data_IF_236092168327
#
_entry.id   IF_236092168327
#
_cell.length_a   1.000
_cell.length_b   1.000
_cell.length_c   1.000
_cell.angle_alpha   90.00
_cell.angle_beta   90.00
_cell.angle_gamma   90.00
#
_symmetry.space_group_name_H-M   'P 1'
#
loop_
_entity.id
_entity.type
_entity.pdbx_description
1 polymer ?
#
# COMPACT_ATOMS: atom_id res chain seq x y z
N UNK A 1 -54.67 -19.05 0.09
CA UNK A 1 -55.01 -20.63 0.80
C UNK A 1 -54.18 -20.72 2.35
N UNK A 2 -54.39 -20.74 3.02
CA UNK A 2 -53.47 -21.22 4.27
C UNK A 2 -51.82 -20.72 4.95
N UNK A 3 -51.90 -19.68 5.11
CA UNK A 3 -51.24 -19.77 6.46
C UNK A 3 -51.90 -20.28 7.86
N UNK A 4 -51.75 -20.00 9.17
CA UNK A 4 -50.55 -19.91 10.03
C UNK A 4 -50.22 -20.47 11.03
N UNK A 5 -48.79 -21.00 11.14
CA UNK A 5 -48.42 -21.35 12.63
C UNK A 5 -46.76 -20.81 12.92
N UNK A 6 -46.50 -19.51 13.90
CA UNK A 6 -47.18 -19.37 15.00
C UNK A 6 -46.45 -19.44 16.13
N UNK A 7 -46.33 -18.53 16.89
CA UNK A 7 -45.48 -18.41 18.07
C UNK A 7 -44.24 -17.52 18.43
N UNK A 8 -44.03 -15.86 18.59
CA UNK A 8 -44.24 -15.16 19.13
C UNK A 8 -43.46 -15.18 20.33
N UNK A 9 -42.53 -13.63 20.14
CA UNK A 9 -41.93 -12.88 21.10
C UNK A 9 -41.94 -13.37 22.37
N UNK A 10 -40.95 -12.95 23.26
CA UNK A 10 -40.87 -12.40 24.88
C UNK A 10 -39.93 -12.07 24.82
N UNK A 11 -39.74 -11.25 25.91
CA UNK A 11 -38.56 -10.53 26.76
C UNK A 11 -38.79 -11.44 27.94
N UNK A 12 -37.87 -11.33 28.36
CA UNK A 12 -37.71 -11.69 29.98
C UNK A 12 -36.56 -11.09 30.81
N UNK A 13 -37.16 -10.22 31.93
CA UNK A 13 -36.26 -9.57 32.97
C UNK A 13 -35.78 -10.22 33.99
N UNK A 14 -34.98 -9.64 34.58
CA UNK A 14 -33.87 -9.75 35.67
C UNK A 14 -34.83 -10.95 36.55
N UNK A 15 -33.62 -11.57 37.15
CA UNK A 15 -34.11 -12.40 38.61
C UNK A 15 -32.55 -11.96 39.47
N UNK A 16 -32.81 -11.20 40.27
CA UNK A 16 -31.67 -11.53 41.46
C UNK A 16 -32.05 -12.50 42.21
N UNK A 17 -30.93 -13.12 42.62
CA UNK A 17 -30.62 -14.34 43.89
C UNK A 17 -29.09 -14.39 43.96
N UNK A 18 -29.16 -14.12 44.92
CA UNK A 18 -27.45 -13.59 45.64
C UNK A 18 -26.86 -15.93 46.20
N UNK A 19 -26.32 -15.81 45.97
CA UNK A 19 -25.60 -17.02 46.68
C UNK A 19 -24.10 -16.51 47.15
N UNK A 20 -23.45 -16.11 47.94
CA UNK A 20 -22.00 -16.17 47.80
C UNK A 20 -21.35 -17.39 47.78
N UNK A 21 -20.23 -17.59 47.46
CA UNK A 21 -19.06 -17.94 47.81
C UNK A 21 -17.70 -17.97 47.22
N UNK A 22 -16.86 -17.33 48.64
CA UNK A 22 -15.94 -16.51 48.53
C UNK A 22 -14.46 -17.25 47.87
N UNK A 23 -13.77 -16.94 46.97
CA UNK A 23 -12.20 -17.60 47.26
C UNK A 23 -11.31 -17.15 46.01
N UNK A 24 -10.28 -15.47 46.47
CA UNK A 24 -8.96 -15.83 45.84
C UNK A 24 -9.06 -14.47 44.35
N UNK A 25 -9.80 -13.23 44.59
CA UNK A 25 -8.53 -11.66 44.94
C UNK A 25 -7.60 -12.32 43.54
N UNK A 26 -7.88 -12.01 42.48
CA UNK A 26 -6.77 -11.55 41.13
C UNK A 26 -7.17 -10.30 41.31
N UNK A 27 -7.10 -9.12 42.00
CA UNK A 27 -7.04 -7.51 42.00
C UNK A 27 -6.46 -7.37 40.53
N UNK A 28 -7.21 -6.67 39.83
CA UNK A 28 -6.99 -5.51 38.82
C UNK A 28 -6.50 -4.00 39.33
N UNK A 29 -5.58 -3.92 39.52
CA UNK A 29 -5.24 -2.74 40.23
C UNK A 29 -5.82 -1.91 39.20
N UNK A 30 -6.55 -0.85 39.54
CA UNK A 30 -7.20 0.60 39.58
C UNK A 30 -5.76 1.18 39.32
N UNK A 31 -5.31 1.90 38.27
CA UNK A 31 -4.00 2.48 37.29
C UNK A 31 -4.77 4.10 37.59
N UNK A 32 -4.53 3.88 39.34
CA UNK A 32 -4.75 5.40 40.02
C UNK A 32 -3.83 6.65 39.05
N UNK A 33 -4.58 7.57 38.82
CA UNK A 33 -4.00 8.42 38.28
C UNK A 33 -3.13 9.40 39.16
N UNK A 34 -1.82 9.49 39.27
CA UNK A 34 -0.68 9.46 39.97
C UNK A 34 -0.08 10.88 38.64
N UNK A 35 0.04 12.07 38.73
CA UNK A 35 0.56 12.55 37.89
C UNK A 35 1.98 12.81 37.85
N UNK A 36 2.32 11.72 36.82
CA UNK A 36 3.78 11.86 36.04
C UNK A 36 3.86 12.13 35.02
N UNK A 37 4.14 13.48 34.24
CA UNK A 37 4.08 13.97 33.13
C UNK A 37 5.69 13.45 31.96
N UNK A 38 6.02 12.10 32.69
CA UNK A 38 7.46 11.85 31.75
C UNK A 38 6.97 10.42 31.32
N UNK A 39 6.40 10.14 30.73
CA UNK A 39 6.16 8.93 30.20
C UNK A 39 6.20 8.69 28.41
N UNK A 40 6.49 9.66 28.07
CA UNK A 40 7.07 9.78 26.84
C UNK A 40 8.93 10.28 26.58
N UNK A 41 9.32 8.88 26.51
CA UNK A 41 10.61 9.30 25.88
C UNK A 41 10.41 9.38 24.32
N UNK A 42 10.96 10.93 23.46
CA UNK A 42 11.07 10.65 22.45
C UNK A 42 11.65 9.40 22.10
N UNK A 43 10.85 8.15 21.02
CA UNK A 43 11.97 7.25 20.07
C UNK A 43 12.53 8.46 18.88
N UNK A 44 14.06 7.91 19.95
CA UNK A 44 14.79 9.16 18.71
C UNK A 44 14.91 8.26 17.45
N UNK A 45 14.07 8.06 16.56
CA UNK A 45 14.41 7.42 15.38
C UNK A 45 15.70 8.24 14.53
N UNK A 46 16.56 7.68 14.90
CA UNK A 46 18.26 8.34 14.33
C UNK A 46 18.29 7.98 12.82
N UNK A 47 17.31 8.71 12.11
CA UNK A 47 17.22 8.62 10.70
C UNK A 47 17.97 9.40 9.93
N UNK A 48 19.15 9.21 9.52
CA UNK A 48 19.77 10.85 8.48
C UNK A 48 18.91 11.19 7.62
N UNK A 49 18.78 12.50 7.90
CA UNK A 49 17.90 12.93 6.96
C UNK A 49 18.60 13.22 5.74
N UNK A 50 18.19 12.86 4.44
CA UNK A 50 18.52 12.63 3.02
C UNK A 50 19.99 14.43 2.65
N UNK A 51 21.25 13.70 2.84
CA UNK A 51 21.91 14.88 3.07
C UNK A 51 21.56 16.25 1.64
N UNK A 52 21.84 17.30 2.33
CA UNK A 52 21.01 18.25 1.10
C UNK A 52 21.83 18.33 -0.26
N UNK A 53 23.06 17.90 -0.15
CA UNK A 53 23.36 17.74 -1.99
C UNK A 53 22.89 16.39 -2.35
N UNK A 54 22.75 15.18 -1.84
CA UNK A 54 22.32 14.30 -2.60
C UNK A 54 20.75 14.86 -3.21
N UNK A 55 19.46 15.62 -1.93
CA UNK A 55 18.63 16.48 -2.54
C UNK A 55 18.47 17.11 -3.57
N UNK A 56 19.80 18.25 -3.94
CA UNK A 56 20.13 18.78 -4.78
C UNK A 56 20.48 18.04 -5.98
N UNK A 57 21.78 16.88 -5.78
CA UNK A 57 22.12 16.45 -7.31
C UNK A 57 20.87 16.05 -7.30
N UNK A 58 20.12 14.91 -7.02
CA UNK A 58 19.25 14.58 -7.77
C UNK A 58 18.25 15.45 -8.27
N UNK A 59 17.41 16.41 -8.13
CA UNK A 59 17.08 17.47 -8.74
C UNK A 59 17.88 18.08 -9.85
N UNK A 60 19.36 18.21 -9.52
CA UNK A 60 19.91 18.87 -10.63
C UNK A 60 19.67 17.50 -12.51
N UNK A 61 20.27 16.24 -11.67
CA UNK A 61 19.70 14.93 -12.20
C UNK A 61 18.56 15.08 -12.96
N UNK A 62 17.36 15.05 -12.34
CA UNK A 62 15.91 15.66 -13.21
C UNK A 62 16.19 16.92 -13.96
N UNK A 63 16.49 17.75 -13.67
CA UNK A 63 16.65 18.65 -14.41
C UNK A 63 17.50 18.91 -15.69
N UNK A 64 18.68 18.55 -15.44
CA UNK A 64 19.81 17.68 -16.62
C UNK A 64 18.88 17.18 -17.50
N UNK A 65 18.70 15.46 -17.00
CA UNK A 65 17.64 14.65 -18.05
C UNK A 65 16.58 15.35 -18.80
N UNK A 66 15.74 16.15 -18.32
CA UNK A 66 14.71 16.86 -18.96
C UNK A 66 14.71 17.95 -19.92
N UNK A 67 15.97 19.03 -19.67
CA UNK A 67 16.85 20.12 -20.29
C UNK A 67 17.39 18.92 -21.60
N UNK A 68 17.91 18.09 -21.74
CA UNK A 68 18.54 17.11 -22.75
C UNK A 68 17.66 16.43 -23.37
N UNK A 69 16.41 15.97 -23.14
CA UNK A 69 15.30 15.24 -23.19
C UNK A 69 14.56 16.60 -24.02
N UNK A 70 14.31 17.91 -23.81
CA UNK A 70 13.78 19.07 -24.86
C UNK A 70 14.54 19.05 -25.95
N UNK A 71 16.19 19.29 -25.35
CA UNK A 71 17.08 19.68 -26.80
C UNK A 71 17.26 18.53 -27.87
N UNK A 72 17.05 17.53 -27.14
CA UNK A 72 16.78 16.14 -28.29
C UNK A 72 15.72 16.20 -29.31
N UNK A 73 14.49 16.44 -28.05
CA UNK A 73 13.46 16.70 -29.25
C UNK A 73 13.51 17.96 -30.09
N UNK A 74 14.06 18.86 -29.95
CA UNK A 74 14.39 20.06 -30.91
C UNK A 74 15.59 19.55 -31.44
N UNK A 75 16.53 18.66 -32.06
CA UNK A 75 17.16 18.47 -32.80
C UNK A 75 16.55 17.13 -33.77
N UNK A 76 15.50 16.56 -33.13
CA UNK A 76 14.56 15.58 -34.30
C UNK A 76 13.78 16.63 -35.48
N UNK A 77 13.32 17.49 -34.58
CA UNK A 77 12.19 18.80 -35.30
C UNK A 77 13.33 19.04 -36.32
N UNK A 78 14.53 19.14 -36.11
CA UNK A 78 15.12 19.98 -37.36
C UNK A 78 15.89 18.86 -37.93
N UNK A 79 15.55 17.43 -38.19
CA UNK A 79 16.18 16.54 -38.93
C UNK A 79 17.55 16.11 -38.72
N UNK A 80 18.56 16.83 -37.42
CA UNK A 80 20.16 16.72 -37.40
C UNK A 80 19.99 14.88 -36.61
N UNK A 81 18.92 14.95 -35.86
CA UNK A 81 19.06 13.38 -34.87
C UNK A 81 18.11 12.31 -35.82
N UNK A 82 18.27 11.26 -35.67
CA UNK A 82 17.53 10.21 -36.43
C UNK A 82 16.77 9.47 -35.50
N UNK A 83 15.03 9.95 -35.53
CA UNK A 83 14.77 9.43 -34.62
C UNK A 83 14.43 7.45 -34.27
N UNK A 84 14.99 7.04 -33.57
CA UNK A 84 14.66 5.64 -33.78
C UNK A 84 13.65 5.18 -32.06
N UNK A 85 13.15 6.73 -31.28
CA UNK A 85 12.14 6.10 -31.01
C UNK A 85 10.86 6.10 -30.97
N UNK A 86 9.73 5.92 -30.63
CA UNK A 86 8.13 6.00 -30.74
C UNK A 86 7.77 7.19 -30.74
N UNK A 87 7.81 7.99 -32.18
CA UNK A 87 6.95 8.87 -32.36
C UNK A 87 5.71 8.26 -32.66
N UNK A 88 4.61 8.94 -32.72
CA UNK A 88 3.13 8.37 -32.99
C UNK A 88 3.32 8.38 -34.59
N UNK A 89 3.05 7.20 -34.97
CA UNK A 89 2.80 6.39 -36.38
C UNK A 89 1.98 7.66 -37.07
N UNK A 90 2.89 7.93 -38.17
CA UNK A 90 2.39 9.20 -39.37
C UNK A 90 0.76 9.03 -39.58
N UNK A 91 0.83 7.35 -39.64
CA UNK A 91 -0.91 7.25 -39.65
C UNK A 91 -2.20 7.13 -38.70
N UNK A 92 -1.52 7.49 -37.13
CA UNK A 92 -1.52 8.01 -35.85
C UNK A 92 -1.85 9.18 -35.24
N UNK A 93 -1.23 9.65 -36.21
CA UNK A 93 -1.03 11.65 -35.78
C UNK A 93 -2.59 12.32 -35.74
N UNK A 94 -3.71 11.59 -36.58
CA UNK A 94 -4.60 11.94 -36.51
C UNK A 94 -5.75 11.59 -35.14
N UNK A 95 -5.32 10.84 -35.10
CA UNK A 95 -6.01 10.22 -33.36
C UNK A 95 -5.90 11.37 -32.13
N UNK A 96 -6.60 10.73 -31.52
CA UNK A 96 -6.56 11.83 -30.06
C UNK A 96 -6.16 11.07 -29.21
N UNK A 97 -4.63 11.39 -28.91
CA UNK A 97 -3.25 11.42 -28.37
C UNK A 97 -3.65 10.17 -27.17
N UNK A 98 -3.48 8.89 -26.83
CA UNK A 98 -3.46 8.61 -25.87
C UNK A 98 -3.09 8.69 -24.34
N UNK A 99 -1.73 9.61 -24.63
CA UNK A 99 -1.20 9.66 -23.72
C UNK A 99 -0.99 11.40 -23.38
N UNK A 100 -0.96 12.03 -22.28
CA UNK A 100 -0.23 13.27 -21.59
C UNK A 100 1.17 13.84 -22.35
N UNK A 101 0.96 14.87 -22.85
CA UNK A 101 2.26 15.70 -23.61
C UNK A 101 3.63 14.85 -22.13
N UNK A 102 3.27 15.08 -21.17
CA UNK A 102 4.86 14.73 -20.36
C UNK A 102 5.02 13.17 -20.22
N UNK A 103 3.86 12.36 -20.58
CA UNK A 103 3.65 10.72 -20.00
C UNK A 103 4.81 10.62 -21.91
N UNK A 104 4.44 10.74 -22.83
CA UNK A 104 4.73 10.79 -24.17
C UNK A 104 6.81 11.45 -24.47
N UNK A 105 6.62 12.71 -23.65
CA UNK A 105 8.15 13.34 -23.30
C UNK A 105 9.10 11.89 -22.51
N UNK A 106 8.55 11.57 -21.25
CA UNK A 106 8.39 10.28 -20.74
C UNK A 106 9.40 9.46 -21.10
N UNK A 107 8.35 8.99 -22.02
CA UNK A 107 8.37 7.64 -22.53
C UNK A 107 9.74 7.68 -24.06
N UNK A 108 9.25 8.70 -24.52
CA UNK A 108 10.58 8.95 -25.44
C UNK A 108 11.87 8.96 -25.27
N UNK A 109 11.76 9.93 -23.88
CA UNK A 109 13.28 10.36 -23.57
C UNK A 109 13.81 9.72 -22.43
N UNK A 110 13.24 8.90 -21.53
CA UNK A 110 13.54 8.57 -20.36
C UNK A 110 13.67 7.40 -20.49
N UNK A 111 12.24 6.62 -20.32
CA UNK A 111 11.61 5.27 -19.94
C UNK A 111 12.49 4.51 -20.99
N UNK A 112 12.08 4.35 -22.16
CA UNK A 112 12.88 3.80 -23.22
C UNK A 112 14.36 3.22 -22.80
N UNK A 113 15.20 4.56 -22.49
CA UNK A 113 16.56 3.97 -22.03
C UNK A 113 16.68 3.36 -20.93
N UNK A 114 15.90 3.39 -19.94
CA UNK A 114 16.03 2.23 -18.91
C UNK A 114 15.27 1.52 -18.77
N UNK A 115 14.27 1.13 -19.09
CA UNK A 115 13.26 0.15 -19.73
C UNK A 115 13.97 -1.36 -19.65
N UNK A 116 15.23 -1.49 -20.35
CA UNK A 116 16.33 -2.49 -19.90
C UNK A 116 16.81 -3.15 -18.21
N UNK A 117 16.85 -2.28 -17.70
CA UNK A 117 17.30 -2.26 -16.22
C UNK A 117 15.90 -2.79 -15.79
N UNK A 118 14.75 -1.96 -16.12
CA UNK A 118 13.47 -2.58 -15.01
C UNK A 118 12.98 -3.47 -15.43
N UNK A 119 12.84 -3.96 -16.51
CA UNK A 119 11.51 -5.26 -17.57
C UNK A 119 12.51 -6.24 -17.68
N UNK A 120 13.80 -6.47 -17.08
CA UNK A 120 14.40 -7.76 -17.25
C UNK A 120 13.53 -8.64 -16.72
N UNK A 121 13.50 -10.26 -17.36
CA UNK A 121 12.88 -11.30 -17.07
C UNK A 121 13.51 -11.77 -16.15
N UNK A 122 13.15 -12.17 -15.00
CA UNK A 122 13.98 -13.01 -13.44
C UNK A 122 13.36 -15.01 -14.25
N UNK A 123 14.04 -16.23 -14.31
CA UNK A 123 13.92 -16.76 -15.05
C UNK A 123 14.13 -17.96 -13.70
N UNK A 124 14.24 -17.51 -12.00
CA UNK A 124 14.40 -18.49 -11.30
C UNK A 124 12.82 -17.56 -10.54
N UNK A 125 13.40 -18.38 -9.54
CA UNK A 125 12.48 -18.47 -8.05
C UNK A 125 12.98 -17.12 -7.30
N UNK A 126 12.20 -16.33 -6.86
CA UNK A 126 12.44 -15.06 -6.50
C UNK A 126 13.23 -15.00 -5.14
N UNK A 127 14.27 -15.66 -4.76
CA UNK A 127 15.21 -15.82 -3.77
C UNK A 127 16.16 -14.26 -3.25
N UNK A 128 17.34 -14.69 -2.31
CA UNK A 128 18.35 -13.70 -2.55
C UNK A 128 19.79 -13.09 -3.54
N UNK A 129 19.27 -14.25 -4.51
CA UNK A 129 20.05 -14.58 -5.36
C UNK A 129 18.83 -15.35 -6.52
N UNK A 130 18.86 -14.62 -7.65
CA UNK A 130 17.77 -15.27 -8.67
C UNK A 130 18.98 -15.02 -10.33
N UNK A 131 17.94 -15.70 -11.29
CA UNK A 131 18.88 -15.79 -12.50
C UNK A 131 17.95 -15.02 -13.57
N UNK A 132 18.25 -14.23 -14.16
CA UNK A 132 18.17 -13.12 -15.10
C UNK A 132 18.38 -13.78 -16.78
N UNK A 133 17.48 -13.78 -17.21
CA UNK A 133 17.70 -13.86 -19.29
C UNK A 133 18.15 -12.64 -19.57
N UNK A 134 19.28 -12.44 -20.38
CA UNK A 134 19.79 -11.91 -21.19
C UNK A 134 19.03 -11.67 -22.34
N UNK A 135 18.64 -9.98 -22.51
CA UNK A 135 18.39 -9.84 -23.72
C UNK A 135 19.44 -8.87 -24.28
N UNK A 136 19.09 -8.53 -25.68
CA UNK A 136 19.67 -7.85 -26.51
C UNK A 136 18.74 -7.20 -27.05
N UNK A 137 19.04 -5.65 -27.47
CA UNK A 137 18.40 -4.68 -28.07
C UNK A 137 19.62 -4.11 -29.36
N UNK A 138 18.63 -4.35 -30.37
CA UNK A 138 19.59 -3.72 -31.42
C UNK A 138 18.96 -2.39 -31.72
N UNK A 139 17.82 -1.75 -31.50
CA UNK A 139 16.98 -1.33 -31.70
C UNK A 139 16.37 0.37 -30.85
N UNK A 140 17.33 0.55 -29.89
CA UNK A 140 17.04 1.16 -28.82
C UNK A 140 16.06 1.10 -27.77
N UNK A 141 17.03 -0.40 -27.35
CA UNK A 141 15.44 -0.66 -25.83
C UNK A 141 13.76 -0.83 -26.94
N UNK A 142 13.72 -0.87 -28.14
CA UNK A 142 12.22 -0.75 -28.75
C UNK A 142 11.80 -2.35 -28.53
N UNK A 143 12.54 -3.24 -28.77
CA UNK A 143 12.31 -4.89 -28.90
C UNK A 143 13.87 -5.04 -28.23
N UNK A 144 13.20 -6.54 -27.71
CA UNK A 144 14.52 -7.50 -27.27
C UNK A 144 14.30 -8.82 -27.78
N UNK A 145 15.36 -9.04 -28.52
CA UNK A 145 15.89 -10.62 -28.15
C UNK A 145 16.31 -11.53 -27.46
N UNK A 146 15.78 -12.89 -26.89
CA UNK A 146 16.71 -13.14 -25.76
C UNK A 146 18.09 -14.12 -26.80
N UNK A 147 19.05 -13.67 -25.77
CA UNK A 147 20.27 -14.65 -26.32
C UNK A 147 19.91 -16.08 -25.90
N UNK A 148 19.07 -16.60 -25.59
CA UNK A 148 19.26 -17.62 -24.96
C UNK A 148 20.13 -18.02 -23.42
N UNK A 149 21.19 -17.01 -23.46
CA UNK A 149 21.66 -17.33 -21.98
C UNK A 149 21.54 -16.60 -20.81
N UNK A 150 21.55 -17.24 -19.99
CA UNK A 150 20.94 -17.29 -18.24
C UNK A 150 22.06 -16.38 -17.52
N UNK A 151 22.01 -15.27 -16.98
CA UNK A 151 22.61 -15.01 -16.23
C UNK A 151 22.54 -15.03 -14.81
N UNK A 152 23.15 -15.84 -14.06
CA UNK A 152 23.02 -17.14 -13.03
C UNK A 152 23.34 -15.97 -11.53
N UNK A 153 22.79 -16.42 -10.47
CA UNK A 153 23.29 -15.69 -9.39
C UNK A 153 23.48 -14.09 -9.19
N UNK A 154 22.62 -13.76 -9.72
CA UNK A 154 22.14 -12.06 -9.35
C UNK A 154 21.96 -11.97 -7.97
N UNK A 155 22.95 -10.44 -7.24
CA UNK A 155 22.20 -10.38 -6.07
C UNK A 155 21.19 -9.49 -6.10
N UNK A 156 20.12 -10.14 -5.00
CA UNK A 156 18.15 -9.05 -4.93
C UNK A 156 18.35 -8.37 -3.94
N UNK A 157 18.47 -7.11 -4.18
CA UNK A 157 18.92 -5.81 -3.24
C UNK A 157 17.66 -5.01 -3.41
N UNK A 158 16.06 -5.60 -4.04
CA UNK A 158 15.16 -4.86 -4.16
C UNK A 158 13.91 -5.70 -3.88
N UNK A 159 13.60 -6.99 -3.54
CA UNK A 159 12.57 -7.82 -2.69
C UNK A 159 12.17 -7.65 -1.10
N UNK A 160 10.69 -7.35 -1.28
CA UNK A 160 10.11 -7.56 -0.35
C UNK A 160 10.19 -8.78 0.48
N UNK A 161 10.16 -10.33 -0.22
CA UNK A 161 10.56 -11.08 0.35
C UNK A 161 11.73 -11.43 1.55
N UNK A 162 11.23 -10.73 2.64
CA UNK A 162 12.25 -10.62 3.76
C UNK A 162 12.60 -11.77 4.46
N UNK A 163 12.25 -12.68 4.31
CA UNK A 163 11.71 -13.70 5.31
C UNK A 163 12.37 -15.24 4.07
N UNK A 164 12.37 -14.66 3.10
CA UNK A 164 12.28 -15.72 1.62
C UNK A 164 11.63 -16.95 1.58
N UNK A 165 10.42 -16.78 1.90
CA UNK A 165 9.26 -17.70 1.90
C UNK A 165 8.77 -17.82 0.34
N UNK A 166 8.98 -16.86 -0.13
CA UNK A 166 8.88 -17.06 -1.61
C UNK A 166 9.45 -17.61 -2.55
N UNK A 167 10.62 -18.13 -1.92
CA UNK A 167 11.91 -19.18 -3.00
C UNK A 167 11.56 -20.24 -2.87
N UNK A 168 11.53 -21.20 -1.52
CA UNK A 168 11.95 -22.15 -1.85
C UNK A 168 10.75 -23.15 -2.25
N UNK A 169 10.65 -23.94 -3.27
CA UNK A 169 9.67 -25.23 -3.79
C UNK A 169 9.97 -26.36 -2.43
N UNK A 170 8.85 -25.75 -1.70
CA UNK A 170 8.87 -26.76 -0.09
C UNK A 170 7.20 -26.91 -0.17
N UNK A 171 6.89 -27.74 1.22
CA UNK A 171 5.74 -28.45 1.20
C UNK A 171 4.72 -27.68 0.92
N UNK A 172 4.63 -26.05 1.07
CA UNK A 172 3.64 -25.18 0.90
C UNK A 172 3.64 -25.07 -0.49
N UNK A 173 4.22 -25.22 -1.71
CA UNK A 173 4.03 -24.95 -3.13
C UNK A 173 4.08 -26.99 -3.49
N UNK A 174 3.72 -27.74 -2.73
CA UNK A 174 2.62 -28.98 -3.35
C UNK A 174 1.04 -28.43 -2.25
N UNK A 175 1.16 -27.92 -1.72
CA UNK A 175 -0.31 -27.19 -0.99
C UNK A 175 -1.02 -26.63 -1.46
N UNK A 176 -0.15 -25.25 -2.41
CA UNK A 176 -0.90 -24.69 -3.45
C UNK A 176 -0.98 -25.45 -4.52
N UNK A 177 -0.45 -26.44 -5.34
CA UNK A 177 -0.67 -27.35 -6.26
C UNK A 177 -1.80 -28.07 -5.85
N UNK A 178 -1.85 -28.71 -5.41
CA UNK A 178 -3.41 -29.55 -4.80
C UNK A 178 -4.45 -28.68 -5.00
N UNK A 179 -4.27 -27.55 -3.88
CA UNK A 179 -5.29 -26.62 -4.13
C UNK A 179 -5.58 -26.27 -5.29
N UNK A 180 -4.61 -25.80 -6.42
CA UNK A 180 -5.01 -25.79 -7.42
C UNK A 180 -5.99 -26.64 -8.51
N UNK A 181 -5.12 -27.76 -8.63
CA UNK A 181 -5.93 -28.73 -9.09
C UNK A 181 -7.60 -29.21 -8.86
N UNK A 182 -7.81 -28.46 -7.47
CA UNK A 182 -9.05 -29.10 -7.30
C UNK A 182 -9.99 -28.11 -7.26
N UNK A 183 -9.58 -26.56 -7.02
CA UNK A 183 -9.95 -25.30 -7.58
C UNK A 183 -10.12 -24.51 -8.47
N UNK A 184 -8.74 -25.00 -9.25
CA UNK A 184 -8.79 -23.89 -10.52
C UNK A 184 -8.18 -22.55 -10.01
N UNK A 185 -7.51 -21.91 -11.35
CA UNK A 185 -6.47 -20.69 -10.84
C UNK A 185 -7.44 -19.53 -10.16
N UNK A 186 -8.69 -19.38 -10.87
CA UNK A 186 -9.17 -18.33 -10.16
C UNK A 186 -11.04 -18.50 -9.58
N UNK A 187 -11.78 -17.51 -9.44
CA UNK A 187 -13.06 -17.39 -8.38
C UNK A 187 -13.48 -16.25 -9.49
N UNK A 188 -14.82 -16.88 -10.65
CA UNK A 188 -15.24 -15.68 -11.83
C UNK A 188 -16.43 -15.27 -10.96
N UNK A 189 -16.45 -14.80 -9.71
CA UNK A 189 -17.29 -13.97 -8.87
C UNK A 189 -16.79 -13.67 -7.75
N UNK A 190 -17.98 -12.52 -6.84
CA UNK A 190 -17.34 -12.03 -5.57
C UNK A 190 -17.27 -12.42 -4.59
N UNK A 191 -17.27 -12.09 -3.56
CA UNK A 191 -17.44 -12.68 -2.31
C UNK A 191 -18.57 -12.78 -1.39
N UNK A 192 -19.62 -11.69 -1.99
CA UNK A 192 -20.96 -11.60 -1.97
C UNK A 192 -21.91 -12.55 -2.38
N UNK A 193 -21.41 -13.12 -3.60
CA UNK A 193 -22.35 -14.29 -4.51
C UNK A 193 -21.68 -15.46 -4.35
N UNK A 194 -20.67 -16.29 -5.35
CA UNK A 194 -20.07 -17.90 -5.54
C UNK A 194 -18.97 -17.43 -5.12
N UNK A 195 -18.59 -16.55 -4.75
CA UNK A 195 -16.92 -16.14 -4.70
C UNK A 195 -15.93 -16.32 -3.55
N UNK A 196 -17.16 -16.67 -2.77
CA UNK A 196 -16.20 -16.78 -1.21
C UNK A 196 -15.83 -18.72 -1.24
N UNK A 197 -14.93 -19.20 -1.36
CA UNK A 197 -14.20 -20.04 -1.21
C UNK A 197 -14.08 -20.23 0.68
N UNK A 198 -13.92 -21.69 0.69
CA UNK A 198 -13.68 -22.30 2.22
C UNK A 198 -12.26 -21.66 2.60
N UNK A 199 -11.29 -21.92 1.82
CA UNK A 199 -9.64 -21.27 1.56
C UNK A 199 -9.62 -19.84 2.10
N UNK A 200 -10.84 -19.09 1.48
CA UNK A 200 -10.78 -17.86 1.88
C UNK A 200 -10.94 -17.90 3.57
N UNK A 201 -12.09 -18.35 4.73
CA UNK A 201 -12.28 -18.66 5.48
C UNK A 201 -11.10 -19.23 6.30
N UNK A 202 -10.48 -19.86 5.55
CA UNK A 202 -9.32 -20.68 6.47
C UNK A 202 -8.66 -19.46 6.96
N UNK A 203 -8.27 -19.24 6.02
CA UNK A 203 -7.15 -17.82 6.02
C UNK A 203 -7.19 -16.78 6.68
N UNK A 204 -8.71 -16.36 6.89
CA UNK A 204 -9.28 -15.11 7.58
C UNK A 204 -9.14 -15.79 8.87
N UNK A 205 -9.82 -17.14 9.38
CA UNK A 205 -9.84 -17.69 10.74
C UNK A 205 -7.84 -17.53 11.32
N UNK A 206 -7.12 -17.95 10.52
CA UNK A 206 -5.79 -18.03 10.52
C UNK A 206 -5.04 -16.72 11.24
N UNK A 207 -5.52 -15.62 10.23
CA UNK A 207 -5.03 -14.39 10.45
C UNK A 207 -5.52 -13.74 11.38
N UNK A 208 -7.16 -14.17 11.63
CA UNK A 208 -7.66 -13.56 13.19
C UNK A 208 -6.93 -14.15 14.50
N UNK A 209 -6.75 -15.46 14.32
CA UNK A 209 -5.99 -16.16 15.73
C UNK A 209 -4.51 -15.85 15.22
N UNK A 210 -3.81 -15.33 14.55
CA UNK A 210 -2.49 -14.78 14.29
C UNK A 210 -2.72 -13.52 15.57
N UNK A 211 -3.11 -12.61 14.27
CA UNK A 211 -3.03 -11.08 15.37
C UNK A 211 -4.12 -11.58 16.54
N UNK A 212 -4.52 -12.15 16.70
CA UNK A 212 -5.10 -12.18 18.13
C UNK A 212 -6.36 -10.59 18.52
N UNK A 213 -7.15 -10.89 16.98
CA UNK A 213 -8.50 -10.32 16.83
C UNK A 213 -9.79 -11.01 16.84
N UNK A 214 -10.63 -10.48 16.90
CA UNK A 214 -11.84 -10.90 16.80
C UNK A 214 -12.94 -11.52 15.19
N UNK A 215 -11.59 -11.24 14.44
CA UNK A 215 -12.20 -11.31 12.90
C UNK A 215 -11.08 -10.60 12.43
N UNK A 216 -10.91 -11.24 10.89
CA UNK A 216 -10.25 -10.48 9.62
C UNK A 216 -10.70 -10.92 8.22
N UNK A 217 -10.68 -10.03 7.96
CA UNK A 217 -11.00 -10.08 5.90
C UNK A 217 -10.20 -9.90 5.14
N UNK A 218 -9.84 -10.82 4.15
CA UNK A 218 -8.96 -11.09 2.54
C UNK A 218 -9.52 -9.82 1.54
N UNK A 219 -8.12 -9.37 1.22
CA UNK A 219 -8.81 -8.31 -0.04
C UNK A 219 -7.31 -8.43 -1.00
N UNK A 220 -7.47 -9.23 -2.27
CA UNK A 220 -6.80 -9.27 -3.24
C UNK A 220 -5.37 -8.24 -3.51
N UNK A 221 -5.34 -7.42 -3.23
CA UNK A 221 -4.01 -6.10 -2.65
C UNK A 221 -4.22 -5.21 -1.94
N UNK A 222 -3.09 -5.27 -1.10
CA UNK A 222 -2.62 -4.43 -0.04
C UNK A 222 -2.85 -3.35 -0.38
N UNK A 223 -3.20 -2.23 -1.26
CA UNK A 223 -3.25 -1.12 -1.66
C UNK A 223 -4.56 -0.93 -1.70
N UNK A 224 -5.43 -1.49 -2.26
CA UNK A 224 -6.57 -2.20 -2.38
C UNK A 224 -7.56 -2.23 -0.91
N UNK A 225 -7.09 -2.63 0.20
CA UNK A 225 -7.57 -2.81 1.13
C UNK A 225 -7.05 -1.37 2.00
N UNK A 226 -6.55 -0.58 2.35
CA UNK A 226 -6.76 0.98 2.68
C UNK A 226 -7.38 1.71 1.80
N UNK A 227 -7.34 2.16 0.51
CA UNK A 227 -7.61 2.92 -0.27
C UNK A 227 -9.33 2.55 -0.01
N UNK A 228 -9.83 1.20 -0.33
CA UNK A 228 -11.30 0.94 -0.48
C UNK A 228 -12.36 1.16 0.82
N UNK A 229 -10.88 0.76 1.78
CA UNK A 229 -11.85 0.53 3.09
C UNK A 229 -12.10 1.58 4.03
N UNK A 230 -11.42 2.68 3.69
CA UNK A 230 -11.07 3.98 4.68
C UNK A 230 -12.32 4.23 4.66
N UNK A 231 -12.87 4.76 3.25
CA UNK A 231 -14.10 5.26 2.94
C UNK A 231 -15.54 4.61 3.31
N UNK A 232 -15.39 3.07 4.04
CA UNK A 232 -16.30 2.92 5.10
C UNK A 232 -16.57 3.01 6.03
N UNK A 233 -15.10 3.23 6.92
CA UNK A 233 -15.05 3.81 8.21
C UNK A 233 -15.45 5.46 8.72
N UNK A 234 -15.28 6.31 7.73
CA UNK A 234 -15.09 7.79 7.59
C UNK A 234 -15.85 8.14 6.83
N UNK A 235 -16.80 9.63 7.08
CA UNK A 235 -16.88 10.14 5.67
C UNK A 235 -17.45 11.55 6.50
N UNK A 236 -18.21 12.23 5.72
CA UNK A 236 -18.28 13.91 5.66
C UNK A 236 -18.73 14.04 7.04
N UNK A 237 -18.17 14.97 7.63
CA UNK A 237 -18.47 15.62 8.97
C UNK A 237 -17.17 14.46 10.23
N UNK A 238 -16.63 13.51 9.47
CA UNK A 238 -15.25 13.13 10.60
C UNK A 238 -13.91 13.52 9.92
N UNK A 239 -13.39 13.44 10.90
CA UNK A 239 -11.96 13.80 10.68
C UNK A 239 -10.70 12.88 10.59
N UNK A 240 -9.99 12.99 9.31
CA UNK A 240 -9.24 11.81 9.92
C UNK A 240 -7.59 12.63 9.81
N UNK A 241 -6.52 12.11 10.75
CA UNK A 241 -5.34 12.44 10.98
C UNK A 241 -4.37 12.24 10.57
N UNK A 242 -3.61 12.52 9.32
CA UNK A 242 -3.10 11.18 8.62
C UNK A 242 -1.08 11.56 8.79
N UNK A 243 -0.58 10.50 8.73
CA UNK A 243 0.78 11.35 9.11
C UNK A 243 1.14 11.64 7.79
N UNK A 244 2.39 12.68 8.35
CA UNK A 244 2.65 13.20 6.87
C UNK A 244 3.89 12.35 5.48
N UNK A 245 4.08 10.83 5.97
CA UNK A 245 4.93 10.09 5.04
C UNK A 245 3.92 8.60 5.08
N UNK A 246 2.55 8.73 4.74
CA UNK A 246 2.11 7.90 4.99
C UNK A 246 1.73 7.20 3.61
N UNK A 247 1.31 6.29 3.63
CA UNK A 247 1.68 5.47 1.74
C UNK A 247 0.50 5.93 0.92
N UNK A 248 0.53 6.27 -0.19
CA UNK A 248 -0.33 6.36 -1.09
C UNK A 248 -1.92 6.20 -1.13
N UNK A 249 -1.84 4.92 -0.90
CA UNK A 249 -3.04 3.78 -0.44
C UNK A 249 -3.73 4.32 0.72
N UNK A 250 -3.02 5.07 1.73
CA UNK A 250 -3.98 5.55 2.74
C UNK A 250 -4.45 6.88 2.64
N UNK A 251 -3.55 7.79 1.62
CA UNK A 251 -3.92 9.13 0.98
C UNK A 251 -5.06 9.06 0.14
N UNK A 252 -5.27 7.93 -0.53
CA UNK A 252 -6.30 8.10 -1.53
C UNK A 252 -7.34 7.49 -0.70
N UNK A 253 -7.46 6.58 -0.09
CA UNK A 253 -8.79 6.06 0.75
C UNK A 253 -9.60 7.37 1.64
N UNK A 254 -8.68 8.29 2.44
CA UNK A 254 -8.51 9.40 3.19
C UNK A 254 -9.41 10.26 2.11
N UNK A 255 -8.74 10.57 1.24
CA UNK A 255 -9.71 11.73 0.14
C UNK A 255 -10.54 11.09 -0.47
N UNK A 256 -11.02 9.91 -1.19
CA UNK A 256 -12.22 9.31 -1.35
C UNK A 256 -12.93 9.21 -0.37
N UNK A 257 -12.80 9.14 0.98
CA UNK A 257 -14.45 9.00 2.25
C UNK A 257 -14.76 10.30 2.12
N UNK A 258 -14.36 11.16 1.88
CA UNK A 258 -14.62 13.15 1.73
C UNK A 258 -15.10 13.21 3.13
N UNK A 259 -14.02 12.97 4.51
CA UNK A 259 -13.77 13.31 5.55
C UNK A 259 -12.74 14.66 5.42
N UNK A 260 -13.10 15.48 6.60
CA UNK A 260 -11.77 16.76 6.43
C UNK A 260 -10.41 15.82 6.96
N UNK A 261 -9.41 16.09 6.53
CA UNK A 261 -8.19 15.87 6.37
C UNK A 261 -7.31 16.79 6.84
N UNK A 262 -6.79 16.09 7.81
CA UNK A 262 -5.07 17.07 8.75
C UNK A 262 -4.05 16.52 8.57
N UNK A 263 -2.65 16.90 7.61
CA UNK A 263 -1.44 16.39 7.84
C UNK A 263 -1.06 16.36 9.51
N UNK A 264 -0.33 15.92 10.06
CA UNK A 264 0.66 15.48 10.95
C UNK A 264 1.71 15.12 11.10
N UNK A 265 2.94 15.91 11.39
CA UNK A 265 4.12 15.86 11.17
C UNK A 265 4.44 14.37 11.45
N UNK A 266 5.24 14.25 10.60
CA UNK A 266 5.62 12.51 10.60
C UNK A 266 6.37 12.31 11.80
N UNK A 267 5.79 11.02 12.50
CA UNK A 267 6.28 10.36 13.27
C UNK A 267 6.39 11.30 15.29
N UNK A 268 5.95 12.91 14.92
CA UNK A 268 5.72 13.63 15.39
C UNK A 268 4.66 13.52 16.81
N UNK A 269 4.52 13.12 18.12
CA UNK A 269 3.50 12.78 18.81
C UNK A 269 2.63 14.32 19.43
N UNK A 270 3.62 15.19 19.53
CA UNK A 270 3.33 16.46 19.75
C UNK A 270 2.70 17.13 18.95
N UNK A 271 2.85 17.11 17.37
CA UNK A 271 1.65 17.44 16.58
C UNK A 271 0.49 16.94 16.29
N UNK A 272 0.74 16.01 16.45
CA UNK A 272 -0.73 14.62 16.72
C UNK A 272 -1.23 15.17 17.93
N UNK A 273 -1.15 15.59 18.74
CA UNK A 273 -1.71 16.26 20.24
C UNK A 273 -2.25 17.02 20.11
N UNK A 274 -1.54 18.39 19.58
CA UNK A 274 -1.98 19.28 19.42
C UNK A 274 -2.98 19.42 18.54
N UNK A 275 -3.19 18.95 17.49
CA UNK A 275 -4.42 19.15 16.15
C UNK A 275 -5.45 18.06 16.80
N UNK A 276 -5.10 17.09 17.59
CA UNK A 276 -6.21 16.49 18.07
C UNK A 276 -7.10 17.52 19.14
N UNK A 277 -6.22 18.20 19.94
CA UNK A 277 -6.63 19.12 20.97
C UNK A 277 -7.90 19.99 20.81
N UNK A 278 -6.78 20.80 19.12
CA UNK A 278 -7.63 21.37 18.28
C UNK A 278 -9.17 21.05 17.94
N UNK A 279 -9.14 19.99 17.21
CA UNK A 279 -10.05 18.92 16.72
C UNK A 279 -11.16 19.60 18.06
N UNK A 280 -10.70 18.98 18.99
CA UNK A 280 -12.06 18.01 19.88
C UNK A 280 -12.44 20.06 20.52
N UNK A 281 -11.80 20.79 20.68
CA UNK A 281 -12.06 21.84 21.33
C UNK A 281 -13.16 22.98 20.40
N UNK A 282 -12.49 22.95 18.75
CA UNK A 282 -13.09 24.06 17.54
C UNK A 282 -14.06 23.30 16.85
N UNK A 283 -14.32 22.05 17.09
CA UNK A 283 -15.10 20.93 16.40
C UNK A 283 -14.79 21.06 14.92
N UNK A 284 -15.89 20.88 14.31
CA UNK A 284 -15.67 21.12 12.81
C UNK A 284 -15.54 22.32 11.95
N UNK A 285 -14.98 22.64 11.11
CA UNK A 285 -14.57 23.67 10.56
C UNK A 285 -15.75 24.57 10.27
N UNK A 286 -15.89 25.54 9.90
CA UNK A 286 -17.26 26.45 10.07
C UNK A 286 -18.48 26.63 10.60
N UNK A 287 -18.91 24.88 11.13
CA UNK A 287 -19.94 24.33 11.77
C UNK A 287 -19.81 24.60 13.19
N UNK A 288 -18.84 24.86 13.91
CA UNK A 288 -18.01 24.19 15.15
C UNK A 288 -18.73 22.85 15.88
N UNK A 289 -19.13 22.15 15.33
CA UNK A 289 -20.23 20.89 15.31
C UNK A 289 -19.19 20.28 15.58
N UNK A 290 -19.23 19.63 17.37
CA UNK A 290 -18.72 18.22 17.19
C UNK A 290 -18.14 17.16 16.01
N UNK A 291 -17.29 16.55 15.92
CA UNK A 291 -16.55 15.61 14.98
C UNK A 291 -16.85 14.20 15.06
N UNK A 292 -18.45 13.78 14.21
CA UNK A 292 -18.89 12.05 14.10
C UNK A 292 -17.78 11.06 14.71
N UNK A 293 -16.92 11.52 14.01
CA UNK A 293 -15.89 10.31 14.47
C UNK A 293 -14.61 11.37 14.14
N UNK A 294 -12.97 10.66 15.03
CA UNK A 294 -11.89 10.81 14.72
C UNK A 294 -10.99 9.70 14.10
N UNK A 295 -9.96 9.74 12.89
CA UNK A 295 -9.84 9.03 12.85
C UNK A 295 -7.87 9.37 12.73
N UNK A 296 -7.25 8.23 13.19
CA UNK A 296 -5.49 8.05 13.34
C UNK A 296 -4.95 7.49 11.94
N UNK A 297 -4.83 8.00 11.17
CA UNK A 297 -3.73 6.86 10.29
C UNK A 297 -2.27 6.93 10.59
N UNK A 298 -1.86 6.05 10.56
CA UNK A 298 -0.29 5.73 10.74
C UNK A 298 0.58 4.16 10.16
N UNK A 299 1.47 4.57 9.51
CA UNK A 299 2.20 2.88 9.69
C UNK A 299 3.12 2.80 10.38
N UNK A 300 3.12 1.02 10.85
CA UNK A 300 3.73 0.47 11.50
C UNK A 300 5.21 0.73 11.36
N UNK A 301 5.58 0.08 9.99
CA UNK A 301 6.89 0.11 9.14
C UNK A 301 7.07 0.99 7.94
N UNK A 302 7.52 2.47 7.84
CA UNK A 302 7.20 3.58 6.93
C UNK A 302 8.04 2.34 5.28
N UNK A 303 7.42 2.48 4.33
CA UNK A 303 7.56 1.34 3.35
C UNK A 303 9.32 2.30 2.74
N UNK A 304 9.33 3.41 3.25
CA UNK A 304 10.11 4.81 2.07
C UNK A 304 11.45 4.93 3.15
N UNK A 305 11.25 5.18 4.35
CA UNK A 305 12.13 5.19 5.54
C UNK A 305 13.32 3.80 5.38
N UNK A 306 13.18 2.53 4.98
CA UNK A 306 14.05 1.72 4.43
C UNK A 306 15.00 2.42 3.41
N UNK A 307 15.66 3.19 3.97
CA UNK A 307 17.07 3.86 2.87
C UNK A 307 17.50 2.57 2.50
N UNK A 308 17.51 1.93 1.77
CA UNK A 308 19.02 1.38 0.72
C UNK A 308 19.72 2.21 0.65
N UNK A 309 20.32 2.59 0.98
CA UNK A 309 21.72 3.57 0.11
C UNK A 309 22.87 2.33 -0.46
N UNK A 310 22.72 2.99 -2.02
CA UNK A 310 23.51 2.37 -2.90
C UNK A 310 24.73 2.63 -3.20
#
# INVERSE_FOLDING_TARGET
>A
MADPGGGAVCNGTLHSQNKDCHSENGTVREAQQNGNSNFYKPIVESFEEAPLYAVILTYMGYGIGTLFGYLRDFLRNLGIEKCNAAVEREEQKDFVPLYQNFENFYTRNLYMRVRDNWNRPICSAPGALFDVMERVSDDYNWTFRFTGRIIKDVINMGSYNFLGLAAKYDESMRTVKDVLETYGLGVSSTRQEMGTLDKHKELEDLVSKFLNVEAAMVFGMGFATNSMNIPALVGKGCLILSDELNHASLVLGARLSGATIRIFKHNNMQSLEKLLRDAVIYGQPRTHRAWKKILILVEGIYRFMVYFVF
#
